data_IF_797369033655
#
_entry.id   IF_797369033655
#
_cell.length_a   1.000
_cell.length_b   1.000
_cell.length_c   1.000
_cell.angle_alpha   90.00
_cell.angle_beta   90.00
_cell.angle_gamma   90.00
#
_symmetry.space_group_name_H-M   'P 1'
#
loop_
_entity.id
_entity.type
_entity.pdbx_description
1 polymer ?
#
# COMPACT_ATOMS: atom_id res chain seq x y z
N UNK A 1 -2.69 -8.73 -7.50
CA UNK A 1 -3.07 -7.32 -7.56
C UNK A 1 -2.47 -6.77 -8.14
N UNK A 2 -1.20 -5.84 -7.87
CA UNK A 2 -0.51 -5.44 -8.32
C UNK A 2 -0.40 -5.35 -10.15
N UNK A 3 -0.30 -6.29 -10.59
CA UNK A 3 -0.20 -6.34 -11.83
C UNK A 3 -1.77 -6.11 -12.74
N UNK A 4 -2.75 -6.27 -11.87
CA UNK A 4 -4.01 -6.19 -12.52
C UNK A 4 -4.24 -4.79 -12.54
N UNK A 5 -4.11 -4.24 -11.18
CA UNK A 5 -4.05 -3.00 -11.26
C UNK A 5 -2.90 -2.04 -12.63
N UNK A 6 -2.07 -2.48 -12.69
CA UNK A 6 -0.89 -1.99 -13.59
C UNK A 6 -1.24 -2.32 -14.83
N UNK A 7 -1.90 -3.67 -15.71
CA UNK A 7 -2.37 -3.91 -16.53
C UNK A 7 -4.07 -3.49 -16.79
N UNK A 8 -4.68 -2.60 -15.77
CA UNK A 8 -5.81 -1.87 -16.12
C UNK A 8 -5.50 -0.29 -16.43
N UNK A 9 -4.36 0.07 -15.81
CA UNK A 9 -4.18 1.57 -15.99
C UNK A 9 -3.39 1.82 -17.63
N UNK A 10 -3.79 3.02 -18.16
CA UNK A 10 -3.31 4.05 -19.57
C UNK A 10 -2.00 4.02 -19.16
N UNK A 11 -1.45 4.50 -18.32
CA UNK A 11 -0.01 5.19 -17.69
C UNK A 11 1.32 3.59 -17.60
N UNK A 12 0.63 2.89 -17.64
CA UNK A 12 1.73 1.29 -17.60
C UNK A 12 2.30 1.36 -19.12
N UNK A 13 3.67 0.85 -19.17
CA UNK A 13 4.19 0.77 -20.77
C UNK A 13 4.56 -0.88 -20.99
N UNK A 14 3.95 -1.63 -19.73
CA UNK A 14 4.05 -3.16 -20.18
C UNK A 14 5.28 -3.68 -19.50
N UNK A 15 6.38 -2.91 -19.29
CA UNK A 15 7.75 -3.54 -19.11
C UNK A 15 8.16 -4.14 -17.49
N UNK A 16 8.00 -3.51 -16.86
CA UNK A 16 7.96 -3.75 -15.38
C UNK A 16 6.67 -3.48 -14.33
N UNK A 17 6.55 -5.06 -14.05
CA UNK A 17 5.43 -4.55 -12.45
C UNK A 17 6.44 -5.97 -12.25
N UNK A 18 6.78 -5.35 -10.57
CA UNK A 18 7.33 -6.33 -9.54
C UNK A 18 6.68 -5.85 -7.91
N UNK A 19 6.38 -6.71 -7.22
CA UNK A 19 5.94 -6.88 -5.87
C UNK A 19 7.27 -7.33 -5.30
N UNK A 20 7.62 -6.71 -4.03
CA UNK A 20 8.45 -6.94 -3.27
C UNK A 20 8.65 -6.81 -2.09
N UNK A 21 8.88 -7.89 -0.95
CA UNK A 21 9.11 -7.54 0.45
C UNK A 21 10.63 -6.77 0.35
N UNK A 22 10.47 -5.83 1.19
CA UNK A 22 11.79 -5.30 1.45
C UNK A 22 12.04 -5.21 2.71
N UNK A 23 11.19 -4.91 3.73
CA UNK A 23 11.62 -5.14 4.89
C UNK A 23 10.52 -5.52 6.03
N UNK A 24 10.46 -6.24 7.17
CA UNK A 24 9.78 -6.96 8.16
C UNK A 24 10.04 -6.67 9.04
N UNK A 25 9.31 -5.56 10.37
CA UNK A 25 9.43 -5.31 11.61
C UNK A 25 8.18 -6.07 12.43
N UNK A 26 8.30 -5.91 13.72
CA UNK A 26 7.13 -5.97 14.62
C UNK A 26 5.91 -5.61 14.88
N UNK A 27 6.33 -4.59 13.99
CA UNK A 27 4.43 -3.41 13.51
C UNK A 27 4.03 -3.65 12.22
N UNK A 28 5.08 -3.39 11.53
CA UNK A 28 4.75 -3.98 9.41
C UNK A 28 5.30 -4.58 8.96
N UNK A 29 4.80 -4.78 7.78
CA UNK A 29 5.49 -5.44 6.58
C UNK A 29 5.36 -4.23 5.14
N UNK A 30 6.98 -4.35 4.61
CA UNK A 30 7.52 -3.20 4.25
C UNK A 30 7.48 -3.57 2.68
N UNK A 31 6.31 -3.02 1.58
CA UNK A 31 6.49 -3.61 0.69
C UNK A 31 6.46 -2.66 -0.41
N UNK A 32 7.61 -3.06 -1.91
CA UNK A 32 7.71 -2.21 -2.75
C UNK A 32 7.01 -2.49 -3.61
N UNK A 33 6.39 -1.85 -4.70
CA UNK A 33 5.86 -2.04 -6.22
C UNK A 33 6.68 -0.99 -7.19
N UNK A 34 7.35 -1.99 -7.74
CA UNK A 34 8.26 -1.50 -9.20
C UNK A 34 6.94 -1.59 -10.28
N UNK A 35 6.83 -0.07 -10.78
CA UNK A 35 6.54 -0.62 -12.12
C UNK A 35 7.19 0.76 -12.95
N UNK A 36 6.76 0.69 -14.41
CA UNK A 36 7.24 1.43 -15.39
C UNK A 36 6.28 2.24 -16.35
N UNK A 37 6.68 3.25 -16.86
CA UNK A 37 5.82 3.93 -17.74
C UNK A 37 6.66 4.75 -18.22
N UNK A 38 6.27 5.39 -19.56
CA UNK A 38 6.81 6.21 -21.03
C UNK A 38 7.57 7.07 -20.44
N UNK A 39 7.37 7.88 -19.17
CA UNK A 39 8.17 8.97 -18.84
C UNK A 39 7.79 9.26 -17.42
N UNK A 40 8.90 9.68 -16.45
CA UNK A 40 8.94 10.12 -15.31
C UNK A 40 7.43 10.67 -14.71
N UNK A 41 6.98 11.50 -15.45
CA UNK A 41 5.86 12.25 -14.87
C UNK A 41 4.75 11.30 -14.70
N UNK A 42 4.42 9.83 -16.13
CA UNK A 42 4.01 8.89 -15.91
C UNK A 42 3.66 8.14 -14.73
N UNK A 43 5.01 7.71 -14.61
CA UNK A 43 5.65 6.48 -13.27
C UNK A 43 5.03 6.96 -12.23
N UNK A 44 5.17 8.57 -11.74
CA UNK A 44 4.89 8.78 -10.41
C UNK A 44 3.42 8.73 -10.35
N UNK A 45 2.70 9.31 -11.44
CA UNK A 45 0.96 9.22 -11.10
C UNK A 45 0.97 7.37 -11.21
N UNK A 46 1.36 6.60 -11.85
CA UNK A 46 1.10 5.09 -12.00
C UNK A 46 1.28 4.91 -10.46
N UNK A 47 2.38 5.28 -9.87
CA UNK A 47 2.58 4.79 -8.91
C UNK A 47 1.34 5.38 -7.50
N UNK A 48 1.33 6.33 -7.79
CA UNK A 48 0.46 6.88 -6.73
C UNK A 48 -1.01 5.69 -6.73
N UNK A 49 -1.59 5.93 -8.34
CA UNK A 49 -2.93 5.37 -8.89
C UNK A 49 -2.38 3.50 -7.99
N UNK A 50 -1.59 2.93 -8.47
CA UNK A 50 -1.30 1.87 -8.06
C UNK A 50 -1.03 1.44 -6.41
N UNK A 51 -0.71 2.61 -5.80
CA UNK A 51 -0.54 2.56 -4.17
C UNK A 51 -2.33 2.80 -3.73
N UNK A 52 -2.86 3.51 -4.30
CA UNK A 52 -4.19 3.74 -3.43
C UNK A 52 -5.08 2.77 -3.83
N UNK A 53 -4.88 2.12 -4.76
CA UNK A 53 -6.13 0.59 -5.59
C UNK A 53 -5.49 -0.08 -4.35
N UNK A 54 -3.94 -0.58 -4.24
CA UNK A 54 -3.58 -1.50 -3.48
C UNK A 54 -3.89 -1.32 -1.87
N UNK A 55 -4.35 -0.20 -1.24
CA UNK A 55 -4.01 0.25 0.23
C UNK A 55 -6.31 -0.09 0.21
N UNK A 56 -6.23 0.52 -1.14
CA UNK A 56 -8.75 0.20 -1.57
C UNK A 56 -9.01 -1.76 -1.23
N UNK A 57 -7.77 -1.98 -1.88
CA UNK A 57 -7.70 -3.73 -1.93
C UNK A 57 -7.71 -4.46 -0.41
N UNK A 58 -6.42 -4.12 0.26
CA UNK A 58 -6.10 -4.80 1.27
C UNK A 58 -7.66 -4.15 2.46
N UNK A 59 -8.00 -3.17 2.43
CA UNK A 59 -9.06 -2.82 3.29
C UNK A 59 -10.32 -3.03 3.17
N UNK A 60 -10.50 -3.83 1.61
CA UNK A 60 -11.56 -4.69 1.06
C UNK A 60 -11.55 -5.64 1.36
N UNK A 61 -10.48 -6.62 1.13
CA UNK A 61 -9.98 -8.27 1.09
C UNK A 61 -9.39 -8.41 2.54
N UNK A 62 -8.64 -7.74 3.25
CA UNK A 62 -7.84 -8.02 4.35
C UNK A 62 -7.93 -6.96 5.11
N UNK A 63 -8.82 -6.81 6.20
CA UNK A 63 -9.28 -5.06 6.77
C UNK A 63 -8.45 -5.57 7.68
N UNK A 64 -8.04 -6.92 8.34
CA UNK A 64 -7.19 -7.64 9.03
C UNK A 64 -5.85 -6.76 9.20
N UNK A 65 -5.58 -7.15 8.19
CA UNK A 65 -3.59 -6.85 7.71
C UNK A 65 -3.49 -5.81 7.90
N UNK A 66 -3.97 -4.93 7.86
CA UNK A 66 -3.74 -3.12 8.46
C UNK A 66 -2.83 -3.08 9.49
N UNK A 67 -1.27 -2.12 9.27
CA UNK A 67 -1.04 -2.44 10.68
C UNK A 67 -1.97 -1.55 12.28
N UNK A 68 -2.09 -3.02 12.82
CA UNK A 68 -3.00 -1.85 14.46
C UNK A 68 -1.95 -1.69 15.65
N UNK A 69 -2.31 -0.51 16.30
CA UNK A 69 -1.37 -0.22 17.65
C UNK A 69 -2.69 -0.56 18.54
N UNK A 70 -2.09 -1.77 19.47
CA UNK A 70 -2.93 -1.75 20.84
C UNK A 70 -2.65 -0.40 21.66
N UNK A 71 -3.88 0.06 22.28
CA UNK A 71 -3.45 1.09 22.76
C UNK A 71 -4.25 1.02 24.34
N UNK A 72 -3.41 1.23 25.36
CA UNK A 72 -4.39 1.17 26.83
C UNK A 72 -4.57 2.22 26.52
N UNK A 73 -6.06 2.55 27.06
CA UNK A 73 -6.72 3.83 27.86
C UNK A 73 -6.56 3.69 29.25
N UNK A 74 -5.50 4.23 30.25
CA UNK A 74 -5.75 4.16 31.55
C UNK A 74 -6.77 5.23 32.42
N UNK A 75 -7.52 4.73 32.58
CA UNK A 75 -8.98 6.25 33.42
C UNK A 75 -8.80 6.61 34.28
N UNK A 76 -8.05 7.91 34.66
CA UNK A 76 -7.52 8.57 35.63
C UNK A 76 -9.07 9.02 36.30
N UNK A 77 -9.09 8.35 37.64
CA UNK A 77 -9.98 8.73 38.39
C UNK A 77 -10.41 10.30 38.46
N UNK A 78 -11.95 10.62 38.25
CA UNK A 78 -12.15 11.81 38.17
C UNK A 78 -12.35 12.40 40.16
N UNK A 79 -11.38 13.36 40.16
CA UNK A 79 -11.42 14.08 41.60
C UNK A 79 -12.51 14.90 41.59
N UNK A 80 -13.44 14.53 42.72
CA UNK A 80 -14.97 14.90 43.16
C UNK A 80 -14.18 16.30 44.13
#
# INVERSE_FOLDING_TARGET
ELERVAAASKLWDGDVCALQVTDADAQSVELRALVSARNSSEVWDLRCEVREKLITFIQREYPDALPRMRTSIDRQPEEE
#
